data_IF_723877100301
#
_entry.id   IF_723877100301
#
_cell.length_a   1.000
_cell.length_b   1.000
_cell.length_c   1.000
_cell.angle_alpha   90.00
_cell.angle_beta   90.00
_cell.angle_gamma   90.00
#
_symmetry.space_group_name_H-M   'P 1'
#
loop_
_entity.id
_entity.type
_entity.pdbx_description
1 polymer ?
#
# COMPACT_ATOMS: atom_id res chain seq x y z
N UNK A 1 9.02 -28.29 7.06
CA UNK A 1 10.12 -28.33 6.81
C UNK A 1 11.12 -28.77 5.84
N UNK A 2 11.58 -27.76 5.17
CA UNK A 2 11.99 -28.71 3.79
C UNK A 2 11.10 -29.18 2.98
N UNK A 3 9.77 -28.54 2.55
CA UNK A 3 8.44 -29.66 2.13
C UNK A 3 8.15 -30.44 2.82
N UNK A 4 8.32 -30.98 3.84
CA UNK A 4 8.05 -32.24 4.51
C UNK A 4 7.26 -31.59 5.12
N UNK A 5 5.72 -32.09 5.68
CA UNK A 5 5.48 -32.03 7.31
C UNK A 5 5.51 -31.88 8.55
N UNK A 6 5.41 -31.59 9.57
CA UNK A 6 6.13 -31.72 11.22
C UNK A 6 4.68 -31.87 11.87
N UNK A 7 4.43 -33.87 11.79
CA UNK A 7 3.37 -33.78 13.14
C UNK A 7 3.43 -33.79 14.50
N UNK A 8 3.59 -32.72 14.76
CA UNK A 8 3.42 -32.42 16.68
C UNK A 8 2.31 -32.65 17.05
N UNK A 9 1.08 -32.74 16.71
CA UNK A 9 0.42 -32.68 17.74
C UNK A 9 -0.55 -34.15 16.98
N UNK A 10 -0.47 -35.12 16.48
CA UNK A 10 -1.53 -35.47 15.67
C UNK A 10 -2.52 -34.95 14.38
N UNK A 11 -2.93 -35.72 13.34
CA UNK A 11 -3.97 -35.43 12.60
C UNK A 11 -4.97 -35.75 13.39
N UNK A 12 -6.11 -34.52 13.25
CA UNK A 12 -7.14 -34.42 13.63
C UNK A 12 -8.46 -34.63 12.65
N UNK A 13 -7.75 -35.22 11.22
CA UNK A 13 -8.57 -36.08 10.57
C UNK A 13 -8.27 -37.78 10.36
N UNK A 14 -9.61 -38.08 10.60
CA UNK A 14 -9.95 -39.56 10.65
C UNK A 14 -9.72 -40.15 9.46
N UNK A 15 -8.55 -40.56 9.11
CA UNK A 15 -8.26 -42.02 8.39
C UNK A 15 -9.30 -43.47 8.24
N UNK A 16 -10.57 -43.33 8.37
CA UNK A 16 -11.65 -44.30 8.39
C UNK A 16 -11.21 -45.48 7.66
N UNK A 17 -10.23 -46.17 7.85
CA UNK A 17 -8.91 -47.25 6.59
C UNK A 17 -8.76 -46.89 5.54
N UNK A 18 -8.59 -45.07 5.95
CA UNK A 18 -7.85 -44.57 4.26
C UNK A 18 -6.51 -44.32 4.76
N UNK A 19 -5.48 -45.24 4.69
CA UNK A 19 -4.44 -44.72 3.91
C UNK A 19 -3.87 -43.30 2.83
N UNK A 20 -2.70 -43.12 3.10
CA UNK A 20 -2.23 -42.25 1.91
C UNK A 20 -1.70 -43.10 0.61
N UNK A 21 -2.58 -42.92 -0.46
CA UNK A 21 -2.44 -43.78 -1.87
C UNK A 21 -3.39 -45.46 -1.55
N UNK A 22 -4.66 -45.39 -0.68
CA UNK A 22 -5.47 -46.30 -0.82
C UNK A 22 -6.76 -45.66 -1.45
N UNK A 23 -7.32 -46.61 -1.55
CA UNK A 23 -8.89 -45.77 -2.59
C UNK A 23 -9.35 -44.33 -2.29
N UNK A 24 -10.09 -43.89 -2.65
CA UNK A 24 -10.69 -42.43 -2.57
C UNK A 24 -11.95 -42.93 -1.34
N UNK A 25 -11.56 -41.86 0.07
CA UNK A 25 -12.31 -42.18 0.78
C UNK A 25 -12.42 -40.97 1.49
N UNK A 26 -13.62 -40.45 1.86
CA UNK A 26 -13.69 -38.71 2.54
C UNK A 26 -13.19 -39.17 3.69
N UNK A 27 -12.23 -38.33 4.32
CA UNK A 27 -11.44 -37.84 5.42
C UNK A 27 -12.51 -37.55 6.64
N UNK A 28 -12.74 -37.43 7.54
CA UNK A 28 -13.79 -37.29 9.17
C UNK A 28 -12.61 -36.02 9.84
N UNK A 29 -13.38 -34.55 9.98
CA UNK A 29 -12.38 -33.17 10.59
C UNK A 29 -13.25 -34.10 12.31
N UNK A 30 -12.37 -34.04 12.97
CA UNK A 30 -12.27 -34.37 14.55
C UNK A 30 -11.77 -32.59 15.04
N UNK A 31 -11.61 -31.84 14.70
CA UNK A 31 -11.75 -29.91 15.25
C UNK A 31 -10.56 -29.69 14.41
N UNK A 32 -10.23 -28.59 14.66
CA UNK A 32 -9.32 -27.84 14.28
C UNK A 32 -7.85 -28.38 14.69
N UNK A 33 -6.47 -28.26 14.09
CA UNK A 33 -5.40 -28.61 14.36
C UNK A 33 -4.90 -27.49 15.44
N UNK A 34 -4.07 -28.01 16.35
CA UNK A 34 -4.29 -27.01 17.49
C UNK A 34 -3.28 -25.76 17.34
N UNK A 35 -2.22 -25.83 16.10
CA UNK A 35 -1.11 -25.09 15.84
C UNK A 35 -0.75 -24.70 14.61
N UNK A 36 -1.07 -23.97 13.57
CA UNK A 36 -0.94 -24.12 11.72
C UNK A 36 -1.58 -24.70 11.34
N UNK A 37 -1.03 -25.43 9.99
CA UNK A 37 -2.26 -26.12 9.31
C UNK A 37 -1.65 -28.04 9.41
N UNK A 38 -2.92 -28.67 9.26
CA UNK A 38 -2.52 -30.23 9.80
C UNK A 38 -1.62 -30.54 8.62
N UNK A 39 -0.53 -31.50 8.85
CA UNK A 39 -0.12 -32.59 8.24
C UNK A 39 -0.45 -32.91 7.15
N UNK A 40 -1.56 -33.75 7.38
CA UNK A 40 -2.68 -34.44 6.53
C UNK A 40 -2.85 -33.99 5.05
N UNK A 41 -2.61 -32.28 4.56
CA UNK A 41 -3.23 -31.42 3.40
C UNK A 41 -1.88 -31.88 2.72
N UNK A 42 -1.09 -32.16 3.25
CA UNK A 42 0.33 -32.65 2.26
C UNK A 42 0.18 -34.13 1.85
N UNK A 43 0.48 -34.11 0.41
CA UNK A 43 0.30 -35.12 -0.72
C UNK A 43 -1.29 -35.20 -0.63
N UNK A 44 -2.04 -34.26 0.01
CA UNK A 44 -3.27 -34.57 -1.21
C UNK A 44 -3.71 -33.76 -2.05
N UNK A 45 -4.87 -34.37 -3.10
CA UNK A 45 -5.18 -34.13 -4.81
C UNK A 45 -5.34 -32.60 -4.76
N UNK A 46 -5.69 -31.97 -3.59
CA UNK A 46 -6.59 -30.94 -3.71
C UNK A 46 -5.56 -29.42 -2.80
N UNK A 47 -4.51 -30.30 -1.83
CA UNK A 47 -2.89 -29.60 -1.29
C UNK A 47 -3.27 -28.13 -2.02
N UNK A 48 -2.68 -27.83 -3.37
CA UNK A 48 -2.76 -27.05 -3.83
C UNK A 48 -3.98 -26.17 -3.98
N UNK A 49 -5.18 -26.59 -3.96
CA UNK A 49 -6.59 -25.65 -3.55
C UNK A 49 -6.51 -25.12 -2.20
N UNK A 50 -6.81 -25.47 -1.47
CA UNK A 50 -6.32 -25.45 -0.06
C UNK A 50 -5.63 -24.52 0.24
N UNK A 51 -4.12 -24.54 0.30
CA UNK A 51 -2.80 -23.43 0.74
C UNK A 51 -3.53 -22.66 -0.62
N UNK A 52 -3.35 -22.30 -1.65
CA UNK A 52 -4.29 -21.29 -2.35
C UNK A 52 -5.42 -20.10 -1.65
N UNK A 53 -6.35 -20.92 -1.18
CA UNK A 53 -7.43 -20.53 -0.85
C UNK A 53 -7.00 -19.29 0.31
N UNK A 54 -6.14 -20.45 1.42
CA UNK A 54 -6.33 -19.96 2.75
C UNK A 54 -4.77 -18.94 2.42
N UNK A 55 -4.02 -19.02 1.79
CA UNK A 55 -2.54 -18.32 1.55
C UNK A 55 -3.30 -16.44 0.87
N UNK A 56 -3.94 -16.33 0.23
CA UNK A 56 -4.76 -15.61 -0.43
C UNK A 56 -5.44 -14.43 0.39
N UNK A 57 -6.28 -15.57 1.17
CA UNK A 57 -7.04 -14.83 2.31
C UNK A 57 -6.34 -13.77 3.24
N UNK A 58 -5.25 -14.65 3.70
CA UNK A 58 -3.91 -14.20 4.96
C UNK A 58 -3.61 -13.11 4.38
N UNK A 59 -2.97 -12.94 3.52
CA UNK A 59 -2.19 -11.98 2.21
C UNK A 59 -3.33 -10.59 2.36
N UNK A 60 -4.73 -10.62 1.75
CA UNK A 60 -5.36 -9.50 2.11
C UNK A 60 -5.89 -9.30 3.68
N UNK A 61 -5.62 -10.32 4.24
CA UNK A 61 -5.76 -9.65 5.70
C UNK A 61 -4.95 -8.46 6.38
N UNK A 62 -3.59 -9.47 6.13
CA UNK A 62 -2.39 -8.58 6.56
C UNK A 62 -1.92 -7.11 5.98
N UNK A 63 -2.15 -7.31 4.70
CA UNK A 63 -2.48 -6.02 3.89
C UNK A 63 -3.39 -4.69 4.54
N UNK A 64 -4.61 -5.16 4.56
CA UNK A 64 -5.53 -3.91 5.08
C UNK A 64 -5.19 -3.74 6.55
N UNK A 65 -4.40 -4.93 7.28
CA UNK A 65 -4.34 -4.13 9.09
C UNK A 65 -3.04 -3.20 9.06
N UNK A 66 -2.13 -3.95 7.97
CA UNK A 66 -0.92 -2.87 7.71
C UNK A 66 -0.86 -1.87 7.16
N UNK A 67 -1.97 -1.84 6.10
CA UNK A 67 -2.64 0.14 5.44
C UNK A 67 -3.52 0.67 6.30
N UNK A 68 -4.16 0.28 7.73
CA UNK A 68 -5.06 0.54 8.83
C UNK A 68 -3.86 1.23 9.67
N UNK A 69 -3.13 0.43 9.78
CA UNK A 69 -1.91 0.85 11.13
C UNK A 69 -1.35 2.09 10.23
N UNK A 70 -0.85 1.96 9.15
CA UNK A 70 -0.36 3.03 8.45
C UNK A 70 -1.07 4.56 8.43
N UNK A 71 -2.66 4.58 8.46
CA UNK A 71 -3.38 5.37 8.80
C UNK A 71 -3.33 5.69 10.22
N UNK A 72 -3.27 5.20 11.10
CA UNK A 72 -3.16 5.29 12.35
C UNK A 72 -2.23 6.05 13.21
N UNK A 73 -0.81 5.88 12.13
CA UNK A 73 0.20 7.05 12.06
C UNK A 73 0.19 8.37 11.94
N UNK A 74 -0.95 8.26 10.54
CA UNK A 74 -1.07 9.48 9.90
C UNK A 74 -1.60 10.60 11.50
N UNK A 75 -2.74 10.02 11.90
CA UNK A 75 -3.33 10.63 13.00
C UNK A 75 -2.34 11.14 14.12
N UNK A 76 -1.54 10.05 14.33
CA UNK A 76 -0.78 10.57 15.17
C UNK A 76 0.26 12.22 14.98
N UNK A 77 0.57 11.85 13.63
CA UNK A 77 1.02 12.86 13.09
C UNK A 77 0.46 14.64 13.17
N UNK A 78 -1.03 14.18 12.71
CA UNK A 78 -1.64 15.44 13.18
C UNK A 78 -1.95 16.01 14.22
N UNK A 79 -2.10 14.85 15.46
CA UNK A 79 -2.06 14.98 16.83
C UNK A 79 -0.55 16.03 17.22
N UNK A 80 -0.04 15.16 17.19
CA UNK A 80 1.66 16.56 16.89
C UNK A 80 1.57 17.89 16.67
N UNK A 81 1.03 17.60 15.17
CA UNK A 81 1.31 19.07 14.76
C UNK A 81 0.06 20.35 14.94
N UNK A 82 -1.08 19.21 15.83
CA UNK A 82 -2.12 20.24 16.28
C UNK A 82 -3.49 20.65 15.52
N UNK A 83 -3.54 20.02 14.26
CA UNK A 83 -4.29 20.18 13.22
C UNK A 83 -5.51 19.29 13.32
N UNK A 84 -5.74 19.76 14.20
CA UNK A 84 -7.25 19.18 14.65
C UNK A 84 -8.21 19.36 13.31
N UNK A 85 -8.29 20.10 12.58
CA UNK A 85 -9.24 20.31 11.20
C UNK A 85 -8.89 19.40 10.05
N UNK A 86 -7.52 18.63 9.83
CA UNK A 86 -6.72 17.82 9.12
C UNK A 86 -7.08 16.31 9.80
N UNK A 87 -7.11 16.35 11.29
CA UNK A 87 -7.72 15.43 11.85
C UNK A 87 -9.02 14.56 12.05
N UNK A 88 -9.85 15.92 11.70
CA UNK A 88 -11.62 15.35 11.67
C UNK A 88 -12.11 15.53 9.99
N UNK A 89 -11.55 16.02 8.82
CA UNK A 89 -11.83 16.32 8.09
C UNK A 89 -11.32 15.49 6.90
N UNK A 90 -9.86 15.23 7.24
CA UNK A 90 -8.72 14.19 6.66
C UNK A 90 -9.00 13.09 7.00
N UNK A 91 -8.81 12.77 7.69
CA UNK A 91 -8.19 11.24 8.78
C UNK A 91 -9.42 10.49 8.95
N UNK A 92 -10.09 10.76 8.93
CA UNK A 92 -11.71 10.50 9.66
C UNK A 92 -12.35 9.94 8.46
N UNK A 93 -12.39 10.10 7.30
CA UNK A 93 -13.02 10.00 6.15
C UNK A 93 -12.06 9.03 5.40
N UNK A 94 -10.58 9.45 5.73
CA UNK A 94 -9.54 8.28 5.20
C UNK A 94 -9.71 6.97 5.82
N UNK A 95 -9.86 7.11 7.15
CA UNK A 95 -10.26 6.06 8.33
C UNK A 95 -11.46 4.94 7.61
N UNK A 96 -12.80 6.15 7.72
CA UNK A 96 -13.96 5.59 6.92
C UNK A 96 -14.04 4.49 5.85
N UNK A 97 -13.60 5.18 4.97
CA UNK A 97 -13.07 4.75 3.51
C UNK A 97 -13.01 3.49 3.92
N UNK A 98 -11.83 3.22 4.32
CA UNK A 98 -10.57 2.07 4.53
C UNK A 98 -11.34 1.26 5.12
N UNK A 99 -12.52 1.51 6.09
CA UNK A 99 -13.02 0.14 7.00
C UNK A 99 -14.40 0.13 6.21
N UNK A 100 -15.12 0.89 5.46
CA UNK A 100 -16.36 0.27 5.41
C UNK A 100 -16.01 -0.35 3.76
N UNK A 101 -14.47 -0.29 3.29
CA UNK A 101 -14.50 -0.92 2.17
C UNK A 101 -13.91 -2.35 2.22
N UNK A 102 -12.54 -2.29 2.10
CA UNK A 102 -11.81 -3.53 2.87
C UNK A 102 -11.50 -3.95 4.21
N UNK A 103 -12.27 -3.18 5.17
CA UNK A 103 -12.59 -3.93 6.44
C UNK A 103 -13.46 -4.45 6.48
N UNK A 104 -14.98 -4.41 6.08
CA UNK A 104 -15.50 -4.85 5.40
C UNK A 104 -15.31 -6.66 5.13
N UNK A 105 -14.30 -6.51 4.12
CA UNK A 105 -14.27 -7.55 3.34
C UNK A 105 -13.50 -8.53 4.05
N UNK A 106 -12.44 -7.80 5.42
CA UNK A 106 -11.95 -9.30 6.59
C UNK A 106 -12.97 -9.56 7.33
N UNK A 107 -13.89 -8.45 7.39
CA UNK A 107 -15.12 -9.36 8.38
C UNK A 107 -15.78 -10.79 7.72
N UNK A 108 -16.24 -10.33 7.08
CA UNK A 108 -16.43 -11.82 5.61
C UNK A 108 -16.02 -12.60 5.74
N UNK A 109 -14.43 -12.16 5.41
CA UNK A 109 -13.41 -13.50 5.69
C UNK A 109 -13.57 -14.39 7.05
N UNK A 110 -13.29 -13.15 8.38
CA UNK A 110 -13.31 -14.11 9.36
C UNK A 110 -15.01 -15.05 9.56
N UNK A 111 -16.15 -14.18 9.09
CA UNK A 111 -16.95 -14.99 9.78
C UNK A 111 -17.29 -16.09 8.35
N UNK A 112 -16.68 -16.25 7.53
CA UNK A 112 -16.75 -17.35 6.62
C UNK A 112 -16.17 -18.52 7.06
N UNK A 113 -14.80 -18.31 8.10
CA UNK A 113 -13.82 -19.03 8.84
C UNK A 113 -14.82 -19.92 10.04
N UNK A 114 -15.86 -18.60 10.93
CA UNK A 114 -16.03 -19.13 11.62
C UNK A 114 -17.35 -20.09 11.91
N UNK A 115 -18.46 -20.11 10.68
CA UNK A 115 -19.39 -20.82 10.34
C UNK A 115 -19.39 -22.22 9.86
N UNK A 116 -19.80 -23.05 10.03
CA UNK A 116 -19.90 -24.30 9.06
C UNK A 116 -20.68 -24.53 8.44
N UNK A 117 -20.44 -24.48 6.73
CA UNK A 117 -21.08 -24.53 5.84
C UNK A 117 -21.64 -26.17 5.46
N UNK A 118 -21.11 -26.84 6.03
CA UNK A 118 -21.62 -28.54 6.23
C UNK A 118 -23.22 -28.93 6.65
N UNK A 119 -23.97 -27.93 7.12
CA UNK A 119 -24.87 -28.34 7.52
C UNK A 119 -26.05 -28.17 7.25
N UNK A 120 -27.32 -29.50 7.37
CA UNK A 120 -28.24 -29.28 5.74
C UNK A 120 -29.15 -28.16 6.59
N UNK A 121 -29.40 -26.99 5.64
CA UNK A 121 -29.89 -25.82 5.67
C UNK A 121 -29.23 -24.55 5.40
N UNK A 122 -28.11 -24.68 5.30
CA UNK A 122 -27.48 -23.37 5.01
C UNK A 122 -27.22 -23.64 3.18
N UNK A 123 -27.40 -22.53 2.33
CA UNK A 123 -27.01 -22.09 1.20
C UNK A 123 -25.48 -22.14 0.88
N UNK A 124 -25.14 -22.45 -0.30
CA UNK A 124 -23.83 -22.99 -1.07
C UNK A 124 -23.00 -21.41 -0.31
N UNK A 125 -21.46 -21.71 -0.17
CA UNK A 125 -20.75 -21.13 0.31
C UNK A 125 -20.33 -20.13 -0.15
N UNK A 126 -20.54 -18.64 -0.16
CA UNK A 126 -20.47 -17.96 -1.37
C UNK A 126 -19.40 -16.83 -1.86
N UNK A 127 -19.24 -17.01 -3.05
CA UNK A 127 -17.81 -16.78 -4.14
C UNK A 127 -17.54 -14.91 -3.55
N UNK A 128 -16.11 -14.88 -1.98
CA UNK A 128 -16.04 -13.96 -1.59
C UNK A 128 -15.96 -12.69 -2.27
N UNK A 129 -15.48 -12.78 -3.71
CA UNK A 129 -14.50 -11.46 -4.83
C UNK A 129 -16.11 -11.10 -5.62
N UNK A 130 -16.89 -12.57 -5.91
CA UNK A 130 -18.36 -12.08 -6.50
C UNK A 130 -19.29 -11.19 -5.43
N UNK A 131 -19.27 -11.17 -4.20
CA UNK A 131 -19.87 -10.83 -3.00
C UNK A 131 -19.64 -8.98 -3.34
N UNK A 132 -18.04 -9.09 -3.56
CA UNK A 132 -17.42 -7.40 -3.13
C UNK A 132 -18.04 -6.95 -4.35
N UNK A 133 -18.22 -7.40 -5.68
CA UNK A 133 -18.04 -7.20 -6.82
C UNK A 133 -19.64 -6.85 -7.15
N UNK A 134 -20.89 -7.31 -6.55
CA UNK A 134 -21.76 -7.34 -6.80
C UNK A 134 -22.52 -5.86 -5.69
N UNK A 135 -21.87 -6.39 -4.50
CA UNK A 135 -21.47 -4.86 -3.53
C UNK A 135 -21.71 -3.19 -4.48
N UNK A 136 -20.74 -2.89 -4.81
CA UNK A 136 -20.52 -2.26 -5.55
C UNK A 136 -21.65 -1.81 -7.04
N UNK A 137 -21.57 -3.31 -7.74
CA UNK A 137 -22.18 -3.18 -9.08
C UNK A 137 -23.93 -3.52 -9.20
N UNK A 138 -24.61 -3.65 -7.77
CA UNK A 138 -25.93 -3.61 -7.35
C UNK A 138 -26.13 -3.70 -6.07
N UNK A 139 -26.21 -2.55 -5.71
CA UNK A 139 -26.33 -2.15 -4.54
C UNK A 139 -28.08 -2.87 -3.99
N UNK A 140 -27.81 -3.36 -2.17
CA UNK A 140 -29.03 -3.79 -1.93
C UNK A 140 -29.59 -5.12 -2.74
N UNK A 141 -29.40 -5.73 -3.24
CA UNK A 141 -30.06 -6.85 -4.25
C UNK A 141 -29.00 -8.13 -3.99
N UNK A 142 -29.00 -9.08 -3.02
CA UNK A 142 -28.56 -9.61 -2.64
C UNK A 142 -29.59 -11.47 -2.65
N UNK A 143 -28.86 -12.01 -3.63
CA UNK A 143 -29.55 -13.11 -3.75
C UNK A 143 -29.98 -14.68 -2.24
N UNK A 144 -31.20 -14.68 -2.15
CA UNK A 144 -31.32 -15.22 -1.05
C UNK A 144 -30.24 -16.88 -1.10
N UNK A 145 -30.26 -17.41 -2.10
CA UNK A 145 -28.78 -18.64 -2.10
C UNK A 145 -27.63 -18.52 -1.69
N UNK A 146 -27.31 -17.08 -1.43
CA UNK A 146 -25.60 -16.44 -1.09
C UNK A 146 -25.89 -15.31 -0.13
N UNK A 147 -27.06 -15.05 0.34
CA UNK A 147 -26.48 -14.42 1.71
C UNK A 147 -25.58 -15.27 2.98
N UNK A 148 -24.82 -14.53 3.38
CA UNK A 148 -24.06 -14.78 4.24
C UNK A 148 -24.60 -14.81 5.90
N UNK A 149 -25.05 -13.64 5.84
CA UNK A 149 -25.97 -13.25 7.18
C UNK A 149 -27.31 -12.96 7.55
N UNK A 150 -28.42 -12.84 7.61
CA UNK A 150 -29.27 -11.79 8.15
C UNK A 150 -29.46 -10.34 8.19
N UNK A 151 -30.01 -9.75 6.95
CA UNK A 151 -29.83 -8.27 7.16
C UNK A 151 -28.64 -7.96 6.06
N UNK A 152 -27.54 -8.55 5.40
CA UNK A 152 -26.69 -8.23 4.81
C UNK A 152 -26.95 -7.09 3.57
N UNK A 153 -27.85 -7.26 2.82
CA UNK A 153 -28.57 -6.44 2.09
C UNK A 153 -28.57 -4.66 2.54
N UNK A 154 -29.17 -4.65 3.88
CA UNK A 154 -29.26 -3.18 4.59
C UNK A 154 -27.64 -3.12 4.73
N UNK A 155 -26.74 -3.51 5.73
CA UNK A 155 -25.76 -3.54 6.01
C UNK A 155 -24.47 -3.25 4.73
N UNK A 156 -24.24 -3.73 3.87
CA UNK A 156 -24.04 -3.15 2.23
C UNK A 156 -24.66 -1.61 1.98
N UNK A 157 -26.05 -1.59 2.34
CA UNK A 157 -26.34 -0.58 1.50
C UNK A 157 -25.50 0.50 2.82
N UNK A 158 -25.65 0.26 3.74
CA UNK A 158 -25.12 1.67 4.87
C UNK A 158 -23.49 1.85 4.64
N UNK A 159 -22.75 0.63 4.46
CA UNK A 159 -21.76 0.98 3.90
C UNK A 159 -20.91 1.54 3.00
N UNK A 160 -21.65 1.29 1.55
CA UNK A 160 -21.66 1.42 0.42
C UNK A 160 -21.81 3.52 0.44
N UNK A 161 -23.46 3.53 1.24
CA UNK A 161 -23.57 5.18 1.36
C UNK A 161 -22.25 6.29 2.13
N UNK A 162 -22.01 5.26 3.36
CA UNK A 162 -20.86 6.25 4.08
C UNK A 162 -19.96 6.42 3.35
N UNK A 163 -19.14 5.03 2.54
CA UNK A 163 -18.19 5.10 2.17
C UNK A 163 -18.21 6.06 0.56
N UNK A 164 -19.55 6.34 -0.05
CA UNK A 164 -19.40 7.17 -1.17
C UNK A 164 -19.20 8.65 -0.30
N UNK A 165 -20.47 8.82 0.59
CA UNK A 165 -20.21 10.40 1.35
C UNK A 165 -18.90 10.61 1.86
N UNK A 166 -17.69 10.04 2.19
CA UNK A 166 -16.27 10.32 2.82
C UNK A 166 -15.48 10.58 1.48
N UNK A 167 -16.04 10.33 0.04
CA UNK A 167 -14.97 10.94 -0.64
C UNK A 167 -15.59 12.71 -1.23
N UNK A 168 -16.63 13.55 -1.09
CA UNK A 168 -17.11 14.48 -1.20
C UNK A 168 -16.58 15.30 0.30
N UNK A 169 -16.77 15.01 1.36
CA UNK A 169 -16.19 14.98 2.49
C UNK A 169 -14.30 15.37 2.50
N UNK A 170 -13.73 14.92 1.76
CA UNK A 170 -12.31 14.95 2.07
C UNK A 170 -12.03 15.70 0.95
N UNK A 171 -12.71 15.71 0.00
CA UNK A 171 -12.69 16.41 -1.48
C UNK A 171 -12.91 17.98 -1.03
N UNK A 172 -14.08 18.46 0.08
CA UNK A 172 -14.34 19.66 0.05
C UNK A 172 -13.72 20.37 1.88
N UNK A 173 -12.93 19.39 2.02
CA UNK A 173 -12.11 19.46 3.34
C UNK A 173 -11.24 21.20 3.50
N UNK A 174 -9.97 21.21 2.81
CA UNK A 174 -9.20 21.92 2.86
C UNK A 174 -9.67 23.30 1.94
N UNK A 175 -10.08 22.83 0.80
CA UNK A 175 -10.94 24.31 0.40
C UNK A 175 -11.83 25.24 1.66
N UNK A 176 -12.98 24.83 1.85
CA UNK A 176 -13.86 24.80 2.53
C UNK A 176 -12.83 25.80 3.87
N UNK A 177 -11.77 25.38 4.28
CA UNK A 177 -11.30 26.11 5.90
C UNK A 177 -10.50 26.84 5.01
N UNK A 178 -9.49 27.22 3.54
CA UNK A 178 -8.93 28.34 2.97
C UNK A 178 -10.80 29.39 2.84
N UNK A 179 -11.16 29.00 2.25
CA UNK A 179 -12.45 30.02 2.09
C UNK A 179 -13.14 30.91 3.04
N UNK A 180 -13.03 30.10 4.27
CA UNK A 180 -13.81 30.37 5.46
C UNK A 180 -12.58 31.00 6.41
N UNK A 181 -11.15 30.48 6.13
CA UNK A 181 -10.23 31.72 6.68
C UNK A 181 -10.10 33.09 6.21
N UNK A 182 -9.75 32.95 4.99
CA UNK A 182 -10.25 34.16 3.76
C UNK A 182 -11.12 35.12 4.22
N UNK A 183 -12.31 34.64 4.16
CA UNK A 183 -13.49 35.29 4.45
C UNK A 183 -13.23 35.98 6.15
N UNK A 184 -12.51 35.08 6.97
CA UNK A 184 -12.55 36.11 8.30
C UNK A 184 -11.46 37.47 8.10
N UNK A 185 -10.85 36.98 7.86
CA UNK A 185 -9.12 37.90 7.14
C UNK A 185 -9.51 39.19 6.50
N UNK A 186 -10.75 39.26 6.05
CA UNK A 186 -11.41 40.41 5.32
C UNK A 186 -11.51 41.64 6.35
N UNK A 187 -12.18 40.97 7.49
CA UNK A 187 -13.01 41.97 8.59
C UNK A 187 -11.88 43.01 9.41
N UNK A 188 -10.77 42.30 9.07
CA UNK A 188 -9.78 43.41 10.35
C UNK A 188 -8.63 44.95 9.95
N UNK A 189 -9.16 45.62 9.27
CA UNK A 189 -8.54 46.97 9.00
C UNK A 189 -8.12 47.69 10.17
N UNK A 190 -6.79 47.53 10.41
CA UNK A 190 -6.02 48.47 11.72
C UNK A 190 -4.17 48.11 11.33
N UNK A 191 -3.93 48.89 10.23
CA UNK A 191 -2.83 49.80 10.34
C UNK A 191 -1.18 49.08 11.13
N UNK A 192 -0.17 49.06 10.53
CA UNK A 192 1.37 49.76 10.57
C UNK A 192 2.27 48.78 11.65
N UNK A 193 3.11 48.18 10.87
CA UNK A 193 4.93 48.25 10.39
C UNK A 193 5.13 47.77 9.63
N UNK A 194 6.24 48.32 9.00
CA UNK A 194 6.74 47.98 7.71
C UNK A 194 8.53 47.42 8.13
N UNK A 195 8.45 46.31 7.67
CA UNK A 195 9.43 45.19 7.79
C UNK A 195 9.46 44.07 6.87
N UNK A 196 10.60 44.59 5.73
CA UNK A 196 10.01 43.34 4.56
C UNK A 196 11.12 41.75 4.79
N UNK A 197 10.76 41.19 4.08
CA UNK A 197 11.75 39.44 4.67
C UNK A 197 12.34 39.34 3.70
N UNK A 198 13.29 38.50 3.40
CA UNK A 198 11.96 37.23 2.97
C UNK A 198 11.64 35.78 3.60
N UNK A 199 10.66 35.04 3.81
CA UNK A 199 10.10 35.41 2.32
C UNK A 199 10.03 33.76 1.30
N UNK A 200 8.47 32.81 1.88
CA UNK A 200 9.48 31.12 2.17
C UNK A 200 8.18 30.54 1.68
N UNK A 201 7.94 31.13 0.08
CA UNK A 201 6.26 30.55 -0.35
C UNK A 201 7.40 30.32 -2.27
N UNK A 202 8.13 30.17 -2.50
CA UNK A 202 8.24 29.94 -3.86
C UNK A 202 9.30 28.47 -4.01
N UNK A 203 8.71 26.98 -3.65
CA UNK A 203 9.61 26.26 -4.82
C UNK A 203 8.56 25.00 -4.40
N UNK A 204 7.45 24.49 -5.22
CA UNK A 204 6.79 23.30 -5.65
C UNK A 204 6.47 23.41 -7.39
N UNK A 205 7.78 23.40 -7.69
CA UNK A 205 7.56 23.36 -9.33
C UNK A 205 8.93 22.55 -9.65
N UNK A 206 9.45 21.43 -10.76
CA UNK A 206 10.40 21.14 -11.13
C UNK A 206 10.81 19.42 -10.32
N UNK A 207 9.61 18.84 -9.89
CA UNK A 207 10.26 17.71 -9.69
C UNK A 207 8.74 16.63 -10.60
N UNK A 208 8.64 16.98 -11.41
CA UNK A 208 7.87 15.48 -11.99
C UNK A 208 7.92 15.45 -13.23
N UNK A 209 8.42 16.21 -14.26
CA UNK A 209 9.11 15.90 -15.42
C UNK A 209 10.58 16.03 -16.40
N UNK A 210 10.63 14.72 -15.87
CA UNK A 210 11.70 14.24 -16.53
C UNK A 210 11.93 12.75 -16.90
N UNK A 211 11.20 11.90 -16.83
CA UNK A 211 11.04 10.30 -17.55
C UNK A 211 10.71 10.24 -19.18
N UNK A 212 11.13 11.05 -19.79
CA UNK A 212 11.02 10.84 -21.43
C UNK A 212 12.15 11.35 -22.05
N UNK A 213 12.91 10.49 -22.80
CA UNK A 213 13.53 11.18 -24.32
C UNK A 213 15.17 12.12 -23.83
N UNK A 214 16.11 12.11 -23.89
CA UNK A 214 16.50 12.12 -25.26
C UNK A 214 18.32 11.26 -24.58
N UNK A 215 18.72 10.63 -25.71
CA UNK A 215 20.18 10.12 -26.19
C UNK A 215 20.59 11.19 -27.11
N UNK A 216 21.55 12.64 -26.82
CA UNK A 216 22.89 12.88 -27.52
C UNK A 216 23.36 14.22 -26.97
N UNK A 217 24.40 14.46 -27.12
CA UNK A 217 25.15 15.77 -26.37
C UNK A 217 25.95 16.36 -27.33
N UNK A 218 25.85 17.40 -27.59
CA UNK A 218 26.29 18.44 -28.94
C UNK A 218 26.26 19.67 -28.83
N UNK A 219 26.75 20.43 -27.45
CA UNK A 219 27.82 20.95 -27.34
C UNK A 219 28.22 22.55 -28.44
N UNK A 220 27.86 23.38 -27.49
CA UNK A 220 28.77 24.86 -27.41
C UNK A 220 28.07 25.46 -26.48
N UNK A 221 28.48 26.58 -26.11
CA UNK A 221 29.82 27.17 -25.88
C UNK A 221 29.66 28.64 -26.82
N UNK A 222 29.31 29.57 -25.75
CA UNK A 222 29.24 31.37 -26.47
C UNK A 222 30.34 32.08 -26.06
N UNK A 223 30.29 33.22 -26.81
CA UNK A 223 30.87 33.83 -26.63
C UNK A 223 30.47 35.68 -26.69
N UNK A 224 30.79 36.44 -26.49
CA UNK A 224 29.81 38.08 -26.68
C UNK A 224 31.61 39.06 -26.81
N UNK A 225 30.82 40.41 -27.53
CA UNK A 225 31.38 41.47 -28.10
C UNK A 225 30.46 42.96 -27.87
N UNK A 226 30.51 44.07 -27.25
CA UNK A 226 30.96 45.00 -27.56
C UNK A 226 30.44 46.12 -28.49
N UNK A 227 30.35 47.12 -27.83
CA UNK A 227 30.57 48.75 -28.25
C UNK A 227 29.30 49.04 -29.08
N UNK A 228 28.75 50.14 -28.96
CA UNK A 228 28.81 51.89 -28.50
C UNK A 228 27.96 51.91 -27.53
N UNK A 229 27.26 52.96 -27.50
CA UNK A 229 27.40 54.79 -27.36
C UNK A 229 26.29 55.70 -27.17
N UNK A 230 26.22 56.26 -26.62
CA UNK A 230 25.51 58.22 -27.05
C UNK A 230 25.09 58.77 -25.53
N UNK A 231 25.58 59.70 -25.51
CA UNK A 231 25.40 61.18 -25.07
C UNK A 231 24.17 61.49 -23.41
N UNK A 232 24.85 62.02 -22.77
CA UNK A 232 24.87 63.56 -22.12
C UNK A 232 22.87 64.15 -22.15
N UNK A 233 22.49 63.82 -20.45
CA UNK A 233 21.97 65.52 -19.84
C UNK A 233 21.50 65.19 -18.62
N UNK A 234 22.42 65.63 -17.30
CA UNK A 234 22.37 67.15 -16.44
C UNK A 234 20.69 67.02 -15.70
N UNK A 235 20.83 67.05 -14.57
CA UNK A 235 19.37 67.93 -13.99
C UNK A 235 18.82 66.57 -12.72
N UNK A 236 18.96 67.56 -11.54
CA UNK A 236 17.96 67.00 -10.51
C UNK A 236 17.40 67.73 -9.19
N UNK A 237 16.37 67.86 -8.26
CA UNK A 237 15.86 68.40 -7.63
C UNK A 237 14.46 67.53 -7.72
N UNK A 238 14.15 67.10 -5.83
CA UNK A 238 12.34 66.45 -5.92
C UNK A 238 11.46 67.78 -6.11
N UNK A 239 10.26 66.74 -6.02
CA UNK A 239 8.81 67.61 -5.99
C UNK A 239 7.77 66.31 -6.17
N UNK A 240 6.88 66.14 -5.15
CA UNK A 240 6.08 65.25 -5.46
C UNK A 240 4.72 65.81 -6.11
N UNK A 241 4.35 64.47 -6.84
CA UNK A 241 2.84 64.79 -7.10
C UNK A 241 1.89 63.64 -7.39
N UNK A 242 1.05 63.75 -6.32
CA UNK A 242 0.16 62.99 -6.56
C UNK A 242 -0.73 62.51 -7.51
N UNK A 243 -0.31 61.21 -8.36
CA UNK A 243 -1.02 60.57 -9.64
C UNK A 243 -2.27 59.46 -9.17
N UNK A 244 -3.24 59.96 -9.00
CA UNK A 244 -4.07 58.02 -9.13
C UNK A 244 -4.87 57.60 -9.86
N UNK A 245 -4.41 56.68 -10.49
CA UNK A 245 -4.56 55.44 -11.68
C UNK A 245 -3.83 54.37 -11.51
N UNK A 246 -4.66 53.10 -10.73
CA UNK A 246 -5.51 52.62 -11.41
C UNK A 246 -6.33 51.20 -10.57
N UNK A 247 -7.28 50.70 -10.56
CA UNK A 247 -7.74 49.61 -10.25
C UNK A 247 -8.20 48.47 -11.10
N UNK A 248 -6.73 47.97 -10.78
CA UNK A 248 -6.70 46.75 -11.30
C UNK A 248 -7.07 45.47 -10.17
N UNK A 249 -7.84 44.76 -9.98
CA UNK A 249 -8.48 43.85 -8.91
C UNK A 249 -8.54 42.19 -9.04
N UNK A 250 -8.21 42.08 -7.69
CA UNK A 250 -8.46 40.19 -7.05
C UNK A 250 -8.51 38.95 -7.82
N UNK A 251 -7.87 39.04 -8.67
CA UNK A 251 -8.08 38.10 -9.69
C UNK A 251 -6.99 37.01 -8.65
N UNK A 252 -6.31 37.40 -8.06
CA UNK A 252 -5.50 36.46 -7.41
C UNK A 252 -6.18 35.36 -5.88
N UNK A 253 -7.83 35.69 -6.08
CA UNK A 253 -8.49 35.16 -5.25
C UNK A 253 -8.53 33.52 -5.78
N UNK A 254 -9.08 33.97 -7.09
CA UNK A 254 -10.04 32.95 -7.58
C UNK A 254 -8.45 31.56 -8.34
N UNK A 255 -7.34 32.07 -8.46
CA UNK A 255 -6.29 31.34 -8.91
C UNK A 255 -6.24 30.16 -8.01
N UNK A 256 -6.07 30.60 -6.47
CA UNK A 256 -5.05 30.39 -5.55
C UNK A 256 -6.41 28.87 -4.79
N UNK A 257 -7.37 29.43 -5.07
CA UNK A 257 -8.71 28.57 -4.63
C UNK A 257 -8.99 27.45 -5.57
N UNK A 258 -8.77 27.80 -7.04
CA UNK A 258 -8.73 26.95 -7.97
C UNK A 258 -7.16 25.83 -7.92
N UNK A 259 -6.69 26.24 -7.60
CA UNK A 259 -5.15 25.75 -7.15
C UNK A 259 -5.23 24.41 -6.07
N UNK A 260 -6.01 25.19 -4.87
CA UNK A 260 -5.81 24.21 -3.36
C UNK A 260 -7.29 22.92 -4.23
N UNK A 261 -8.00 23.52 -4.40
CA UNK A 261 -9.05 22.65 -5.28
C UNK A 261 -8.84 21.34 -6.27
N UNK A 262 -7.84 21.55 -7.14
CA UNK A 262 -7.49 20.85 -7.92
C UNK A 262 -6.05 20.26 -7.66
N UNK A 263 -5.27 20.46 -6.58
CA UNK A 263 -4.40 19.32 -5.45
C UNK A 263 -5.10 18.80 -4.84
N UNK A 264 -6.25 19.05 -4.19
CA UNK A 264 -6.89 18.45 -3.23
C UNK A 264 -7.37 16.97 -3.69
N UNK A 265 -8.40 17.51 -4.86
CA UNK A 265 -8.38 16.13 -5.72
C UNK A 265 -7.91 15.49 -6.24
N UNK A 266 -6.95 16.12 -7.06
CA UNK A 266 -5.81 15.02 -6.99
C UNK A 266 -5.20 13.67 -6.02
N UNK A 267 -5.58 14.03 -4.71
CA UNK A 267 -4.99 13.81 -3.37
C UNK A 267 -6.08 12.45 -3.21
N UNK A 268 -7.24 13.27 -3.63
CA UNK A 268 -8.92 12.58 -3.15
C UNK A 268 -8.86 11.12 -3.98
N UNK A 269 -8.78 11.52 -5.19
CA UNK A 269 -8.68 10.60 -6.21
C UNK A 269 -7.19 9.40 -6.54
N UNK A 270 -6.11 10.03 -5.82
CA UNK A 270 -5.19 9.19 -5.47
C UNK A 270 -5.26 8.16 -4.11
N UNK A 271 -5.82 8.56 -3.32
CA UNK A 271 -6.09 7.65 -1.99
C UNK A 271 -6.87 6.86 -2.53
N UNK A 272 -8.42 7.04 -2.71
CA UNK A 272 -9.44 6.15 -3.65
C UNK A 272 -8.95 5.17 -4.56
N UNK A 273 -7.84 5.40 -5.56
CA UNK A 273 -7.48 4.44 -6.29
C UNK A 273 -6.31 3.53 -5.87
N UNK A 274 -5.45 4.49 -5.08
CA UNK A 274 -4.28 4.03 -4.12
C UNK A 274 -4.88 2.41 -3.27
N UNK A 275 -5.99 2.91 -2.14
CA UNK A 275 -6.48 2.26 -1.53
C UNK A 275 -6.63 0.37 -2.26
N UNK A 276 -7.54 0.55 -3.50
CA UNK A 276 -7.66 -0.34 -4.01
C UNK A 276 -6.55 -1.28 -4.73
N UNK A 277 -5.48 -0.48 -5.83
CA UNK A 277 -4.21 -0.82 -5.80
C UNK A 277 -3.37 -1.26 -4.97
N UNK A 278 -3.23 -0.62 -3.94
CA UNK A 278 -2.09 -0.98 -2.73
C UNK A 278 -2.66 -2.74 -1.74
N UNK A 279 -4.36 -2.66 -1.84
CA UNK A 279 -5.12 -3.71 -1.41
C UNK A 279 -4.54 -4.94 -2.43
N UNK A 280 -4.73 -5.14 -3.88
CA UNK A 280 -4.48 -6.11 -4.64
C UNK A 280 -3.23 -5.98 -4.64
N UNK A 281 -1.84 -5.29 -4.47
CA UNK A 281 -0.67 -5.78 -4.58
C UNK A 281 0.35 -6.95 -3.40
N UNK A 282 -0.75 -6.59 -2.41
CA UNK A 282 -0.34 -7.52 -1.13
C UNK A 282 -0.19 -8.84 -1.07
N UNK A 283 -1.27 -9.30 -2.58
CA UNK A 283 -1.52 -10.50 -3.40
C UNK A 283 -0.43 -11.16 -3.79
N UNK A 284 0.93 -10.31 -4.03
CA UNK A 284 1.64 -10.87 -4.32
C UNK A 284 2.68 -11.60 -3.19
N UNK A 285 2.44 -11.47 -1.18
CA UNK A 285 2.61 -11.95 -0.53
C UNK A 285 2.34 -13.50 -0.51
N UNK A 286 1.43 -13.58 -1.15
CA UNK A 286 0.50 -15.06 -1.33
C UNK A 286 1.13 -15.85 -2.65
N UNK A 287 1.44 -15.14 -3.90
CA UNK A 287 2.04 -15.78 -5.38
C UNK A 287 3.40 -15.71 -4.84
N UNK A 288 4.36 -15.11 -3.73
CA UNK A 288 5.30 -15.21 -3.70
C UNK A 288 5.79 -16.75 -2.64
N UNK A 289 4.60 -16.77 -1.66
CA UNK A 289 4.76 -17.57 -0.47
C UNK A 289 4.63 -19.28 -1.50
N UNK A 290 3.66 -19.16 -2.46
CA UNK A 290 3.06 -20.38 -3.29
C UNK A 290 4.53 -20.60 -4.06
N UNK A 291 5.07 -19.96 -5.01
CA UNK A 291 6.09 -20.41 -5.49
C UNK A 291 7.67 -20.94 -4.85
N UNK A 292 7.50 -20.15 -3.75
CA UNK A 292 8.79 -20.99 -2.30
C UNK A 292 8.56 -21.84 -2.06
N UNK A 293 7.06 -22.44 -2.00
CA UNK A 293 7.06 -23.66 -1.06
C UNK A 293 6.54 -24.88 -2.86
N UNK A 294 6.34 -24.66 -3.83
CA UNK A 294 6.20 -25.50 -4.85
C UNK A 294 8.06 -25.72 -5.65
N UNK A 295 8.30 -24.74 -5.41
CA UNK A 295 9.90 -24.89 -5.70
C UNK A 295 10.42 -25.95 -4.56
N UNK A 296 10.37 -26.14 -3.49
CA UNK A 296 10.91 -26.60 -2.29
C UNK A 296 10.46 -27.84 -2.55
N UNK A 297 9.16 -28.26 -3.00
CA UNK A 297 8.66 -29.24 -3.11
C UNK A 297 9.34 -30.19 -4.58
N UNK A 298 9.62 -29.30 -5.37
CA UNK A 298 10.04 -29.85 -6.47
C UNK A 298 11.58 -30.16 -6.50
N UNK A 299 12.52 -29.98 -5.86
CA UNK A 299 13.83 -30.13 -5.54
C UNK A 299 13.53 -31.20 -4.12
N UNK A 300 13.01 -31.44 -3.15
CA UNK A 300 12.74 -32.54 -2.80
C UNK A 300 12.08 -33.64 -3.52
N UNK A 301 11.60 -33.87 -4.57
CA UNK A 301 11.06 -34.54 -5.16
C UNK A 301 11.73 -35.15 -5.71
N UNK A 302 12.81 -34.16 -7.08
CA UNK A 302 13.44 -34.69 -7.68
C UNK A 302 15.02 -34.93 -7.31
N UNK A 303 15.50 -34.27 -6.36
CA UNK A 303 16.67 -34.51 -5.54
C UNK A 303 17.47 -35.44 -4.94
N UNK A 304 15.96 -35.76 -3.54
CA UNK A 304 16.27 -36.62 -2.26
C UNK A 304 15.17 -37.96 -3.24
N UNK A 305 14.49 -37.61 -3.64
CA UNK A 305 13.63 -39.10 -3.50
C UNK A 305 14.04 -39.55 -5.36
N UNK A 306 14.23 -38.82 -6.10
CA UNK A 306 14.42 -39.37 -7.40
C UNK A 306 16.17 -40.14 -7.77
N UNK A 307 16.50 -38.89 -7.27
CA UNK A 307 18.23 -39.03 -7.32
C UNK A 307 18.93 -40.14 -6.46
N UNK A 308 18.37 -39.71 -5.61
CA UNK A 308 18.78 -40.03 -4.06
C UNK A 308 18.21 -41.55 -3.57
N UNK A 309 16.51 -41.81 -3.43
CA UNK A 309 16.52 -43.09 -3.21
C UNK A 309 15.93 -43.97 -4.20
N UNK A 310 15.98 -43.33 -5.61
CA UNK A 310 15.07 -44.44 -6.85
C UNK A 310 16.35 -44.49 -7.93
N UNK A 311 17.35 -44.18 -7.36
CA UNK A 311 18.71 -43.78 -8.35
C UNK A 311 19.46 -45.03 -8.21
N UNK A 312 19.51 -45.94 -7.53
CA UNK A 312 20.08 -47.11 -7.86
C UNK A 312 21.63 -47.38 -7.03
N UNK A 313 22.15 -46.26 -7.14
CA UNK A 313 23.60 -46.16 -6.54
C UNK A 313 24.06 -46.30 -5.12
N UNK A 314 22.99 -46.50 -4.05
CA UNK A 314 23.60 -46.78 -3.24
C UNK A 314 23.25 -45.78 -2.20
N UNK A 315 24.04 -46.20 -0.91
CA UNK A 315 24.39 -45.08 -0.04
C UNK A 315 25.43 -43.67 -0.43
N UNK A 316 26.27 -44.20 -1.59
CA UNK A 316 27.07 -43.34 -2.07
C UNK A 316 26.24 -41.92 -3.15
N UNK A 317 25.08 -42.73 -3.92
CA UNK A 317 23.82 -41.69 -4.80
C UNK A 317 23.44 -41.16 -3.83
N UNK A 318 22.95 -41.26 -2.40
CA UNK A 318 22.04 -40.44 -1.54
C UNK A 318 23.07 -39.35 -0.92
N UNK A 319 24.65 -39.69 -0.76
CA UNK A 319 25.48 -38.66 0.12
C UNK A 319 25.31 -37.55 -1.67
N UNK A 320 25.51 -37.92 -2.89
CA UNK A 320 26.00 -37.18 -3.59
C UNK A 320 24.25 -36.35 -4.03
N UNK A 321 22.98 -36.53 -3.62
CA UNK A 321 22.24 -36.39 -3.93
C UNK A 321 21.70 -35.36 -3.06
N UNK A 322 22.17 -35.47 -1.54
CA UNK A 322 22.13 -34.50 -0.54
C UNK A 322 22.80 -33.79 -1.08
N UNK A 323 24.12 -33.26 -0.99
CA UNK A 323 25.27 -32.51 -1.53
C UNK A 323 24.82 -31.33 -2.64
N UNK A 324 23.97 -31.86 -3.71
CA UNK A 324 23.32 -31.50 -4.49
C UNK A 324 22.06 -30.43 -4.07
N UNK A 325 21.28 -31.34 -3.62
CA UNK A 325 19.75 -30.42 -2.43
C UNK A 325 20.49 -29.57 -2.40
N UNK A 326 21.43 -30.17 -1.29
CA UNK A 326 21.86 -28.48 0.04
C UNK A 326 22.13 -27.44 -1.07
N UNK A 327 23.09 -27.65 -2.06
CA UNK A 327 23.68 -26.55 -2.65
C UNK A 327 22.44 -25.91 -3.67
N UNK A 328 21.40 -26.28 -4.40
CA UNK A 328 20.65 -26.16 -4.72
C UNK A 328 19.33 -25.43 -3.83
N UNK A 329 19.11 -25.49 -2.80
CA UNK A 329 18.63 -25.33 -1.36
C UNK A 329 19.07 -23.72 -1.58
N UNK A 330 20.07 -24.03 -0.99
CA UNK A 330 21.23 -22.55 -0.63
C UNK A 330 21.13 -21.35 -1.87
N UNK A 331 21.45 -21.78 -2.82
CA UNK A 331 21.64 -20.68 -3.45
C UNK A 331 20.64 -19.99 -4.23
N UNK A 332 19.22 -21.06 -4.36
CA UNK A 332 18.00 -20.87 -4.86
C UNK A 332 17.02 -20.33 -4.01
N UNK A 333 17.07 -20.77 -2.56
CA UNK A 333 16.02 -20.85 -1.93
C UNK A 333 16.07 -20.10 -1.01
N UNK A 334 17.74 -19.90 -0.24
CA UNK A 334 18.07 -18.84 1.01
C UNK A 334 18.37 -17.90 0.09
N UNK A 335 19.40 -17.82 -0.97
CA UNK A 335 19.81 -16.91 -1.62
C UNK A 335 19.08 -15.76 -2.50
N UNK A 336 18.91 -16.48 -3.62
CA UNK A 336 18.07 -15.54 -4.90
C UNK A 336 16.28 -15.22 -4.36
N UNK A 337 15.73 -16.22 -3.84
CA UNK A 337 14.14 -15.95 -3.21
C UNK A 337 14.19 -15.29 -2.23
N UNK A 338 14.93 -16.10 -1.13
CA UNK A 338 14.73 -14.74 -0.45
C UNK A 338 15.76 -13.04 -0.43
N UNK A 339 16.06 -12.98 -1.16
CA UNK A 339 16.55 -11.67 -2.16
C UNK A 339 15.17 -10.76 -2.75
N UNK A 340 14.68 -11.54 -3.15
CA UNK A 340 13.06 -11.62 -4.34
C UNK A 340 11.81 -11.15 -2.79
N UNK A 341 11.91 -11.69 -1.86
CA UNK A 341 11.10 -11.48 -0.26
C UNK A 341 11.19 -10.26 -0.01
N UNK A 342 13.03 -10.19 0.21
CA UNK A 342 13.38 -8.96 0.79
C UNK A 342 13.06 -7.49 0.18
N UNK A 343 13.26 -7.73 -1.06
CA UNK A 343 12.88 -6.61 -2.39
C UNK A 343 11.49 -6.41 -2.39
N UNK A 344 10.52 -7.39 -2.35
CA UNK A 344 9.04 -7.65 -2.25
C UNK A 344 8.37 -6.90 -0.71
N UNK A 345 8.85 -7.18 -0.09
CA UNK A 345 8.75 -6.37 1.25
C UNK A 345 8.72 -5.03 1.29
N UNK A 346 10.84 -4.82 1.26
CA UNK A 346 10.65 -3.15 0.98
C UNK A 346 9.67 -2.63 0.30
N UNK A 347 9.59 -3.07 -0.84
CA UNK A 347 8.24 -2.03 -2.23
C UNK A 347 6.88 -2.30 -0.83
N UNK A 348 6.55 -2.74 -0.50
CA UNK A 348 5.21 -2.92 0.65
C UNK A 348 5.16 -2.15 1.72
N UNK A 349 6.97 -1.69 2.09
CA UNK A 349 6.93 -0.48 3.18
C UNK A 349 6.86 0.75 2.61
N UNK A 350 7.36 0.92 1.49
CA UNK A 350 7.88 2.18 0.74
C UNK A 350 6.48 2.62 0.24
N UNK A 351 5.97 2.31 -0.85
CA UNK A 351 4.83 2.43 -1.81
C UNK A 351 3.63 1.95 -0.77
N UNK A 352 3.33 1.47 -0.23
CA UNK A 352 2.07 0.85 0.20
C UNK A 352 1.92 1.15 1.81
N UNK A 353 2.87 1.21 2.57
CA UNK A 353 2.77 1.99 4.02
C UNK A 353 3.63 3.30 4.42
N UNK A 354 4.76 3.72 3.72
CA UNK A 354 4.98 5.14 3.83
C UNK A 354 4.06 5.78 3.26
N UNK A 355 3.19 5.80 2.15
CA UNK A 355 2.66 7.06 1.44
C UNK A 355 1.32 7.18 1.97
N UNK A 356 1.21 6.69 3.88
CA UNK A 356 -0.04 7.47 4.53
C UNK A 356 0.43 8.00 5.55
N UNK A 357 1.44 8.38 5.65
CA UNK A 357 2.45 9.46 7.02
C UNK A 357 3.57 10.14 6.68
N UNK A 358 3.84 9.70 5.61
CA UNK A 358 5.45 10.12 5.73
C UNK A 358 5.93 10.68 4.67
N UNK A 359 5.61 12.07 4.79
CA UNK A 359 5.56 13.25 3.73
C UNK A 359 7.41 13.35 2.89
N UNK A 360 8.11 13.08 3.54
CA UNK A 360 9.47 12.90 2.89
C UNK A 360 10.13 14.11 2.75
N UNK A 361 9.64 15.45 3.17
CA UNK A 361 9.99 16.75 2.88
C UNK A 361 11.15 17.19 4.02
N UNK A 362 11.95 16.36 4.76
CA UNK A 362 13.06 16.98 5.72
C UNK A 362 14.50 16.58 5.20
N UNK A 363 15.61 17.65 5.53
CA UNK A 363 16.83 17.30 5.44
C UNK A 363 17.48 16.48 5.98
N UNK A 364 18.32 16.07 5.64
CA UNK A 364 19.17 14.66 6.68
C UNK A 364 20.14 16.32 7.46
N UNK A 365 20.16 15.57 8.89
CA UNK A 365 20.88 16.50 9.77
C UNK A 365 21.91 15.94 9.58
N UNK A 366 23.13 16.91 9.36
CA UNK A 366 24.47 16.28 9.20
C UNK A 366 25.07 17.22 10.14
N UNK A 367 25.89 16.51 11.03
CA UNK A 367 26.56 17.34 12.36
C UNK A 367 27.92 17.63 11.48
N UNK A 368 28.03 18.77 12.48
CA UNK A 368 29.77 19.09 12.06
C UNK A 368 30.28 18.35 13.03
N UNK A 369 31.04 17.25 12.14
CA UNK A 369 31.85 15.97 13.09
C UNK A 369 33.08 16.13 12.38
N UNK A 370 34.67 17.08 13.51
CA UNK A 370 35.72 16.85 12.79
C UNK A 370 36.01 15.19 12.57
N UNK A 371 35.43 14.75 13.25
CA UNK A 371 36.52 13.31 12.97
C UNK A 371 36.12 12.92 11.31
N UNK A 372 35.15 13.21 10.69
CA UNK A 372 34.40 13.06 9.42
C UNK A 372 35.09 13.42 8.08
N UNK A 373 35.15 15.16 8.69
CA UNK A 373 35.62 16.11 7.77
C UNK A 373 37.36 15.79 7.52
N UNK A 374 37.97 15.18 9.17
CA UNK A 374 39.40 14.72 8.91
C UNK A 374 39.67 13.59 8.11
N UNK A 375 38.86 12.83 7.32
CA UNK A 375 38.83 12.16 6.40
C UNK A 375 38.80 12.18 5.23
N UNK A 376 37.76 13.20 4.86
CA UNK A 376 37.71 14.45 3.40
C UNK A 376 38.32 15.01 2.95
N UNK A 377 39.11 15.78 4.19
CA UNK A 377 39.90 16.65 4.00
C UNK A 377 41.44 16.85 4.34
N UNK A 378 41.94 15.62 4.96
CA UNK A 378 43.10 15.05 5.47
C UNK A 378 44.36 14.96 4.61
N UNK A 379 44.54 16.00 3.57
CA UNK A 379 46.56 15.83 3.09
C UNK A 379 46.90 16.37 4.01
#
# INVERSE_FOLDING_TARGET
>A
CFSVPINAFGSHWDSKGYWIGGPKGSFSANGPYPYGVDPIWYGTKNQLQFFNSLKMKISVILGVTQMTFGIFLGAFNHVYERDWLGLFLEWIPRMLFMTCTFGYMIAIIVYKWTVDWSQPGLNAPPNLIQTMIKMFLSPGVVPKDSELYPGQAEVQLYLILTALLSVPVMLLAKPCINHFCCSQGGGGGRHGDDHHGPGATEMDQVVHEKTGLMQSKGKSGGYGSLEEGGDSKRGGGGGGVSASHEHEGDEHGEHSFSDVLIHQGIHTIEFVLGCVSNTASYLRLWALSLAHAELSEVFWSKLIVGLGLEGGFGPVGMVLAFGAWFVATFAVLLCMDTMECVLHALRLHWVEFQNKFYHAEGYKFDALDFASDAFKYGE
#
